data_IF_666120113252
#
_entry.id   IF_666120113252
#
_cell.length_a   1.000
_cell.length_b   1.000
_cell.length_c   1.000
_cell.angle_alpha   90.00
_cell.angle_beta   90.00
_cell.angle_gamma   90.00
#
_symmetry.space_group_name_H-M   'P 1'
#
loop_
_entity.id
_entity.type
_entity.pdbx_description
1 polymer ?
#
# COMPACT_ATOMS: atom_id res chain seq x y z
N UNK A 1 -37.72 -4.50 73.14
CA UNK A 1 -36.57 -5.78 72.27
C UNK A 1 -37.80 -5.60 71.43
N UNK A 2 -36.76 -5.44 69.68
CA UNK A 2 -37.54 -5.62 68.16
C UNK A 2 -35.95 -5.15 67.62
N UNK A 3 -35.40 -6.25 67.57
CA UNK A 3 -34.35 -6.77 66.24
C UNK A 3 -35.22 -7.11 65.12
N UNK A 4 -34.98 -7.19 63.77
CA UNK A 4 -34.03 -7.11 63.31
C UNK A 4 -34.16 -6.68 61.75
N UNK A 5 -33.02 -5.96 61.39
CA UNK A 5 -32.63 -5.84 59.59
C UNK A 5 -32.40 -7.09 58.57
N UNK A 6 -33.04 -6.91 57.39
CA UNK A 6 -32.78 -7.61 56.48
C UNK A 6 -33.20 -7.20 55.30
N UNK A 7 -31.90 -6.28 54.72
CA UNK A 7 -31.51 -6.02 53.16
C UNK A 7 -30.55 -6.31 52.70
N UNK A 8 -29.86 -7.02 51.90
CA UNK A 8 -29.76 -6.72 50.42
C UNK A 8 -29.56 -8.48 49.64
N UNK A 9 -30.89 -8.39 48.44
CA UNK A 9 -30.37 -9.46 47.75
C UNK A 9 -29.81 -9.70 45.69
N UNK A 10 -29.17 -9.91 45.71
CA UNK A 10 -28.30 -9.62 43.99
C UNK A 10 -27.88 -8.73 43.72
N UNK A 11 -26.34 -8.75 43.59
CA UNK A 11 -25.83 -8.05 42.39
C UNK A 11 -24.98 -9.16 41.45
N UNK A 12 -25.50 -9.64 40.25
CA UNK A 12 -25.49 -10.54 39.74
C UNK A 12 -24.74 -9.65 38.32
N UNK A 13 -23.62 -9.95 37.65
CA UNK A 13 -23.19 -9.95 36.65
C UNK A 13 -23.03 -9.40 35.62
N UNK A 14 -22.04 -8.58 35.31
CA UNK A 14 -21.20 -8.56 33.57
C UNK A 14 -19.83 -7.60 33.92
N UNK A 15 -18.82 -8.79 34.54
CA UNK A 15 -17.40 -8.67 34.34
C UNK A 15 -16.97 -9.25 33.40
N UNK A 16 -17.25 -8.22 31.97
CA UNK A 16 -16.71 -8.03 30.71
C UNK A 16 -15.00 -8.04 30.81
N UNK A 17 -15.04 -9.41 31.11
CA UNK A 17 -13.55 -9.86 31.69
C UNK A 17 -12.34 -9.24 29.89
N UNK A 18 -12.30 -8.25 29.34
CA UNK A 18 -10.67 -7.90 28.25
C UNK A 18 -9.90 -9.33 29.06
N UNK A 19 -9.84 -10.43 28.44
CA UNK A 19 -9.06 -10.71 27.89
C UNK A 19 -7.75 -10.27 27.04
N UNK A 20 -7.34 -9.33 27.96
CA UNK A 20 -5.55 -8.64 27.66
C UNK A 20 -4.73 -9.99 27.66
N UNK A 21 -4.92 -10.75 27.03
CA UNK A 21 -3.73 -11.68 26.18
C UNK A 21 -2.45 -11.23 26.02
N UNK A 22 -1.69 -11.31 26.71
CA UNK A 22 -0.56 -10.27 26.74
C UNK A 22 0.29 -10.54 25.61
N UNK A 23 0.38 -10.22 24.23
CA UNK A 23 0.76 -10.54 23.24
C UNK A 23 2.38 -11.06 23.48
N UNK A 24 3.09 -12.75 22.71
CA UNK A 24 3.85 -13.00 22.84
C UNK A 24 5.76 -11.71 22.70
N UNK A 25 6.36 -11.56 23.29
CA UNK A 25 7.37 -10.66 22.99
C UNK A 25 8.00 -10.49 21.67
N UNK A 26 7.65 -11.64 21.42
CA UNK A 26 8.49 -11.85 19.87
C UNK A 26 7.71 -11.71 18.92
N UNK A 27 6.85 -10.94 17.62
CA UNK A 27 6.16 -11.38 16.64
C UNK A 27 6.19 -12.72 16.07
N UNK A 28 5.43 -13.03 15.74
CA UNK A 28 5.03 -14.21 15.33
C UNK A 28 4.89 -14.34 13.82
N UNK A 29 5.55 -12.81 12.84
CA UNK A 29 6.08 -12.69 12.06
C UNK A 29 7.27 -12.68 11.55
N UNK A 30 8.29 -13.38 11.08
CA UNK A 30 10.07 -13.64 10.52
C UNK A 30 10.21 -13.03 9.83
N UNK A 31 11.08 -12.50 9.40
CA UNK A 31 11.82 -12.15 8.13
C UNK A 31 12.67 -13.14 7.82
N UNK A 32 12.13 -13.84 6.23
CA UNK A 32 13.57 -14.70 6.27
C UNK A 32 14.47 -14.28 4.55
N UNK A 33 14.23 -12.84 4.55
CA UNK A 33 15.26 -12.43 3.56
C UNK A 33 14.66 -11.22 2.91
N UNK A 34 15.84 -10.27 2.93
CA UNK A 34 15.47 -9.02 2.34
C UNK A 34 16.64 -8.30 1.28
N UNK A 35 16.20 -7.76 0.72
CA UNK A 35 17.39 -7.12 -0.54
C UNK A 35 16.63 -5.54 -1.05
N UNK A 36 17.41 -5.04 -0.98
CA UNK A 36 16.86 -3.27 -2.25
C UNK A 36 17.48 -3.45 -3.39
N UNK A 37 17.09 -2.76 -4.21
CA UNK A 37 17.30 -2.61 -5.61
C UNK A 37 16.87 -0.83 -6.37
N UNK A 38 18.14 -0.54 -6.82
CA UNK A 38 18.07 0.85 -7.16
C UNK A 38 17.65 1.43 -8.90
N UNK A 39 16.41 1.55 -9.37
CA UNK A 39 15.38 1.56 -10.88
C UNK A 39 15.40 2.73 -11.09
N UNK A 40 15.03 3.40 -12.34
CA UNK A 40 14.39 4.82 -12.95
C UNK A 40 12.91 4.21 -12.97
N UNK A 41 12.35 4.38 -12.55
CA UNK A 41 10.42 4.43 -12.89
C UNK A 41 9.83 5.42 -13.59
N UNK A 42 9.08 5.33 -14.50
CA UNK A 42 7.93 6.39 -14.92
C UNK A 42 7.44 6.54 -13.52
N UNK A 43 7.24 8.43 -13.37
CA UNK A 43 6.04 8.64 -12.04
C UNK A 43 4.70 8.88 -12.85
N UNK A 44 3.64 7.77 -12.79
CA UNK A 44 2.61 8.02 -13.08
C UNK A 44 1.85 9.55 -12.67
N UNK A 45 2.08 10.51 -12.95
CA UNK A 45 1.74 12.03 -13.45
C UNK A 45 0.18 12.17 -13.75
N UNK A 46 -0.29 10.88 -13.91
CA UNK A 46 -1.92 10.65 -14.71
C UNK A 46 -2.55 11.10 -13.45
N UNK A 47 -2.99 12.88 -13.44
CA UNK A 47 -4.04 13.08 -12.57
C UNK A 47 -5.28 12.19 -13.10
N UNK A 48 -6.70 12.07 -12.34
CA UNK A 48 -8.11 11.82 -13.07
C UNK A 48 -8.58 12.09 -14.07
N UNK A 49 -8.80 11.19 -15.02
CA UNK A 49 -8.80 11.70 -16.68
C UNK A 49 -10.15 12.66 -16.21
N UNK A 50 -9.94 13.97 -16.45
CA UNK A 50 -11.56 14.63 -16.88
C UNK A 50 -12.24 13.87 -17.97
N UNK A 51 -13.24 13.38 -16.90
CA UNK A 51 -14.60 12.92 -18.10
C UNK A 51 -14.99 13.60 -19.40
N UNK A 52 -14.70 13.28 -20.14
CA UNK A 52 -14.86 14.05 -22.12
C UNK A 52 -16.60 14.15 -21.65
N UNK A 53 -17.01 15.37 -22.17
CA UNK A 53 -18.17 15.28 -22.33
C UNK A 53 -18.64 14.33 -23.71
N UNK A 54 -19.78 13.21 -23.01
CA UNK A 54 -20.68 12.34 -23.51
C UNK A 54 -21.01 13.14 -24.89
N UNK A 55 -21.03 12.77 -26.24
CA UNK A 55 -21.72 12.67 -27.23
C UNK A 55 -22.90 13.01 -26.54
N UNK A 56 -23.85 13.96 -27.14
CA UNK A 56 -25.05 14.29 -27.13
C UNK A 56 -25.97 13.11 -28.40
N UNK A 57 -26.52 11.86 -27.54
CA UNK A 57 -26.87 11.24 -28.39
C UNK A 57 -28.15 11.67 -28.83
N UNK A 58 -28.35 11.99 -29.97
CA UNK A 58 -29.99 12.03 -30.27
C UNK A 58 -30.60 11.42 -30.64
N UNK A 59 -31.86 11.43 -30.37
CA UNK A 59 -33.21 10.47 -30.97
C UNK A 59 -32.96 9.49 -32.39
N UNK A 60 -32.20 10.44 -33.72
CA UNK A 60 -31.78 9.78 -34.65
C UNK A 60 -30.89 8.79 -34.48
N UNK A 61 -29.86 9.12 -33.87
CA UNK A 61 -28.40 8.04 -33.79
C UNK A 61 -29.10 6.68 -32.82
N UNK A 62 -29.56 6.88 -32.06
CA UNK A 62 -30.51 5.87 -31.56
C UNK A 62 -30.98 4.91 -32.43
N UNK A 63 -31.56 5.25 -33.11
CA UNK A 63 -32.88 4.83 -34.20
C UNK A 63 -31.95 3.92 -35.41
N UNK A 64 -30.55 4.38 -35.61
CA UNK A 64 -29.69 3.79 -36.23
C UNK A 64 -28.99 2.65 -36.01
N UNK A 65 -28.68 2.89 -34.67
CA UNK A 65 -28.00 1.81 -34.20
C UNK A 65 -28.82 0.70 -33.86
N UNK A 66 -30.32 0.81 -33.77
CA UNK A 66 -30.84 -0.06 -33.88
C UNK A 66 -31.38 -0.86 -34.95
N UNK A 67 -30.85 -0.19 -35.91
CA UNK A 67 -31.10 -0.95 -37.65
C UNK A 67 -30.10 -1.11 -37.86
N UNK A 68 -28.97 -0.66 -37.34
CA UNK A 68 -27.17 -1.42 -38.22
C UNK A 68 -27.44 -3.04 -37.46
N UNK A 69 -27.92 -2.89 -35.98
CA UNK A 69 -27.79 -4.46 -35.20
C UNK A 69 -28.66 -5.41 -36.13
N UNK A 70 -30.05 -4.83 -36.93
CA UNK A 70 -30.82 -5.84 -37.35
C UNK A 70 -30.74 -5.85 -38.80
N UNK A 71 -29.62 -5.69 -39.50
CA UNK A 71 -29.37 -5.16 -41.20
C UNK A 71 -28.08 -5.78 -41.47
N UNK A 72 -27.05 -5.32 -40.34
CA UNK A 72 -25.84 -5.58 -41.33
C UNK A 72 -25.22 -6.49 -41.74
N UNK A 73 -24.62 -6.20 -43.10
CA UNK A 73 -23.41 -7.96 -43.44
C UNK A 73 -22.53 -7.85 -42.72
N UNK A 74 -21.63 -9.15 -42.13
CA UNK A 74 -20.37 -8.57 -41.56
C UNK A 74 -19.00 -8.20 -42.39
N UNK A 75 -18.85 -6.81 -41.92
CA UNK A 75 -17.68 -6.09 -42.75
C UNK A 75 -17.91 -5.26 -43.49
N UNK A 76 -19.12 -4.50 -42.80
CA UNK A 76 -19.54 -2.91 -43.84
C UNK A 76 -18.86 -1.82 -42.62
N UNK A 77 -18.10 -1.36 -43.10
CA UNK A 77 -17.31 -0.26 -42.36
C UNK A 77 -18.75 0.78 -41.63
N UNK A 78 -18.80 1.46 -40.47
CA UNK A 78 -19.79 2.07 -39.90
C UNK A 78 -19.37 3.68 -40.74
N UNK A 79 -20.72 3.85 -41.11
CA UNK A 79 -20.95 5.42 -41.72
C UNK A 79 -20.50 6.41 -41.00
N UNK A 80 -20.67 5.97 -39.68
CA UNK A 80 -20.35 7.47 -38.43
C UNK A 80 -18.85 7.11 -38.60
N UNK A 81 -18.23 5.99 -38.68
CA UNK A 81 -16.66 6.39 -38.21
C UNK A 81 -15.80 7.53 -39.03
N UNK A 82 -16.36 7.86 -40.21
CA UNK A 82 -15.95 9.19 -41.14
C UNK A 82 -16.87 10.62 -40.71
N UNK A 83 -17.80 10.45 -39.96
CA UNK A 83 -17.99 11.36 -39.57
C UNK A 83 -17.36 12.88 -38.84
N UNK A 84 -17.41 14.23 -39.19
CA UNK A 84 -16.76 15.22 -38.30
C UNK A 84 -16.46 15.45 -37.06
N UNK A 85 -17.47 14.80 -36.53
CA UNK A 85 -17.66 14.64 -34.49
C UNK A 85 -16.87 13.47 -34.54
N UNK A 86 -16.87 12.55 -34.80
CA UNK A 86 -16.36 11.25 -34.79
C UNK A 86 -14.23 11.45 -34.84
N UNK A 87 -14.23 12.43 -35.84
CA UNK A 87 -12.63 12.28 -36.44
C UNK A 87 -12.47 13.62 -35.39
N UNK A 88 -13.08 14.67 -35.17
CA UNK A 88 -13.00 15.74 -33.89
C UNK A 88 -12.27 15.55 -32.25
N UNK A 89 -12.97 14.54 -32.54
CA UNK A 89 -13.38 13.86 -31.14
C UNK A 89 -12.13 13.31 -31.01
N UNK A 90 -11.36 12.45 -32.01
CA UNK A 90 -10.47 11.16 -32.31
C UNK A 90 -9.20 12.25 -32.22
N UNK A 91 -8.99 13.62 -33.00
CA UNK A 91 -8.13 14.34 -33.23
C UNK A 91 -7.95 15.18 -31.57
N UNK A 92 -8.70 15.57 -30.61
CA UNK A 92 -9.33 15.80 -29.49
C UNK A 92 -8.21 14.84 -28.61
N UNK A 93 -8.40 13.63 -28.45
CA UNK A 93 -8.10 12.77 -27.89
C UNK A 93 -6.47 12.56 -27.91
N UNK A 94 -6.36 12.56 -29.67
CA UNK A 94 -4.59 12.26 -30.28
C UNK A 94 -3.70 13.60 -29.63
N UNK A 95 -4.13 14.88 -29.60
CA UNK A 95 -3.88 15.98 -28.97
C UNK A 95 -3.23 15.72 -28.04
N UNK A 96 -5.21 15.52 -26.75
CA UNK A 96 -4.59 15.63 -25.15
C UNK A 96 -3.25 14.21 -25.17
N UNK A 97 -3.32 13.62 -25.40
CA UNK A 97 -2.41 12.57 -25.73
C UNK A 97 -1.49 12.81 -25.76
N UNK A 98 -1.26 13.70 -26.61
CA UNK A 98 0.29 14.13 -27.35
C UNK A 98 0.71 15.31 -25.89
N UNK A 99 -0.42 15.77 -25.96
CA UNK A 99 0.29 17.02 -24.46
C UNK A 99 -0.14 16.42 -23.06
N UNK A 100 -0.39 15.45 -23.10
CA UNK A 100 -0.21 14.77 -21.64
C UNK A 100 1.64 14.17 -21.16
N UNK A 101 2.04 15.37 -20.08
CA UNK A 101 3.28 15.54 -19.99
C UNK A 101 4.30 13.99 -19.86
N UNK A 102 4.84 13.50 -20.63
CA UNK A 102 5.61 12.17 -20.63
C UNK A 102 6.11 11.81 -19.13
N UNK A 103 5.38 11.11 -18.41
CA UNK A 103 6.26 10.57 -16.89
C UNK A 103 7.79 10.90 -17.21
N UNK A 104 8.55 12.05 -16.22
CA UNK A 104 9.81 11.73 -16.00
C UNK A 104 10.27 10.97 -15.23
N UNK A 105 11.24 9.93 -15.74
CA UNK A 105 11.66 8.74 -14.89
C UNK A 105 12.81 9.57 -13.46
N UNK A 106 11.82 9.03 -12.48
CA UNK A 106 13.10 9.50 -11.42
C UNK A 106 13.55 8.32 -11.11
N UNK A 107 14.53 8.43 -10.29
CA UNK A 107 15.44 7.07 -9.37
C UNK A 107 14.27 7.65 -8.31
N UNK A 108 14.53 6.15 -8.14
CA UNK A 108 13.87 5.08 -7.15
C UNK A 108 14.04 3.73 -6.47
N UNK A 109 13.64 3.74 -5.66
CA UNK A 109 14.57 2.25 -4.23
C UNK A 109 13.19 1.24 -4.30
N UNK A 110 13.61 0.18 -4.81
CA UNK A 110 12.53 -1.10 -4.35
C UNK A 110 12.44 -1.53 -2.78
N UNK A 111 12.42 -1.66 -1.77
CA UNK A 111 13.02 -2.40 -0.91
C UNK A 111 11.65 -3.59 -0.68
N UNK A 112 12.73 -5.05 -0.89
CA UNK A 112 11.62 -5.95 -0.81
C UNK A 112 12.12 -7.09 0.49
N UNK A 113 11.14 -7.60 0.90
CA UNK A 113 11.17 -8.54 2.29
C UNK A 113 10.61 -9.81 2.43
N UNK A 114 11.06 -10.74 2.14
CA UNK A 114 10.49 -11.92 2.06
C UNK A 114 10.03 -12.64 3.95
N UNK A 115 8.78 -12.59 4.27
CA UNK A 115 8.10 -12.75 5.58
C UNK A 115 7.37 -14.17 5.71
N UNK A 116 7.36 -14.74 6.76
CA UNK A 116 6.83 -16.33 7.05
C UNK A 116 6.11 -15.68 8.01
N UNK A 117 4.63 -16.20 7.84
CA UNK A 117 3.92 -16.21 8.87
C UNK A 117 3.54 -17.28 10.05
N UNK A 118 4.17 -17.23 11.58
CA UNK A 118 4.44 -18.55 12.26
C UNK A 118 3.24 -18.33 13.22
N UNK A 119 1.99 -17.12 13.00
CA UNK A 119 0.77 -17.20 13.78
C UNK A 119 0.04 -18.48 13.45
N UNK A 120 -1.18 -18.91 13.94
CA UNK A 120 -2.74 -19.24 13.62
C UNK A 120 -3.02 -18.52 13.04
N UNK A 121 -3.49 -16.93 12.93
CA UNK A 121 -4.13 -16.04 12.54
C UNK A 121 -3.72 -15.50 10.94
N UNK A 122 -4.79 -14.62 10.42
CA UNK A 122 -4.57 -14.20 8.64
C UNK A 122 -3.77 -12.78 9.18
N UNK A 123 -2.97 -12.58 8.73
CA UNK A 123 -2.26 -11.40 8.96
C UNK A 123 -2.95 -10.09 7.66
N UNK A 124 -3.45 -9.20 7.98
CA UNK A 124 -4.01 -8.37 6.83
C UNK A 124 -3.31 -7.45 6.74
N UNK A 125 -2.70 -6.70 7.71
CA UNK A 125 -2.08 -5.75 7.71
C UNK A 125 -0.44 -5.54 8.63
N UNK A 126 0.71 -5.77 7.53
CA UNK A 126 1.86 -5.51 8.05
C UNK A 126 2.75 -3.98 8.01
N UNK A 127 2.88 -3.57 9.29
CA UNK A 127 4.46 -2.72 8.98
C UNK A 127 5.84 -2.85 9.23
N UNK A 128 6.21 -2.38 8.40
CA UNK A 128 7.89 -2.60 8.32
C UNK A 128 8.36 -1.55 8.15
N UNK A 129 9.97 -2.03 8.75
CA UNK A 129 10.92 -0.87 8.02
C UNK A 129 12.52 -1.32 7.73
N UNK A 130 13.17 -0.93 6.81
CA UNK A 130 14.31 -1.30 6.08
C UNK A 130 14.79 -0.56 7.18
N UNK A 131 16.26 -0.74 7.87
CA UNK A 131 17.14 -0.07 8.34
C UNK A 131 18.60 -0.77 7.95
N UNK A 132 19.06 0.77 7.62
CA UNK A 132 20.77 1.43 7.43
C UNK A 132 21.32 1.42 8.35
N UNK A 133 22.20 1.04 9.30
CA UNK A 133 23.19 0.91 10.19
C UNK A 133 24.66 1.18 9.84
N UNK A 134 25.17 2.43 9.92
CA UNK A 134 26.77 2.50 9.96
C UNK A 134 27.07 1.76 10.97
N UNK A 135 27.83 1.03 10.79
CA UNK A 135 28.69 0.28 11.67
C UNK A 135 29.75 1.26 12.67
N UNK A 136 30.08 2.13 11.87
CA UNK A 136 30.78 3.12 12.92
C UNK A 136 30.14 4.42 13.75
N UNK A 137 29.00 4.50 13.43
CA UNK A 137 28.24 4.97 14.26
C UNK A 137 26.86 4.25 14.53
N UNK A 138 26.27 3.18 15.43
CA UNK A 138 25.39 2.43 14.73
C UNK A 138 24.02 2.90 15.59
N UNK A 139 23.91 3.96 16.24
CA UNK A 139 23.26 5.10 16.91
C UNK A 139 22.21 5.74 15.70
N UNK A 140 22.87 5.91 14.56
CA UNK A 140 22.33 6.06 13.86
C UNK A 140 21.86 5.49 12.48
N UNK A 141 20.35 5.32 13.04
CA UNK A 141 19.71 3.85 12.03
C UNK A 141 18.96 5.47 10.65
N UNK A 142 19.45 4.82 9.22
CA UNK A 142 18.26 5.05 8.26
C UNK A 142 17.35 4.79 8.38
N UNK A 143 15.96 4.65 8.38
CA UNK A 143 14.97 3.61 8.40
C UNK A 143 14.00 4.42 7.20
N UNK A 144 13.35 3.41 6.64
CA UNK A 144 12.25 3.43 5.16
C UNK A 144 11.42 1.86 6.13
N UNK A 145 9.89 2.74 6.04
CA UNK A 145 9.27 2.59 6.81
C UNK A 145 8.28 1.96 5.62
N UNK A 146 7.38 1.11 5.77
CA UNK A 146 6.05 0.70 5.33
C UNK A 146 5.25 0.01 5.54
N UNK A 147 3.51 0.51 5.15
CA UNK A 147 2.66 -0.14 5.29
C UNK A 147 1.75 -1.16 4.55
N UNK A 148 1.96 -2.46 4.76
CA UNK A 148 1.28 -3.36 3.67
C UNK A 148 -0.09 -3.61 3.71
N UNK A 149 -0.75 -3.97 2.86
CA UNK A 149 -2.06 -4.63 2.58
C UNK A 149 -1.98 -5.86 2.37
N UNK A 150 -2.14 -6.88 3.32
CA UNK A 150 -1.47 -8.57 2.39
C UNK A 150 -2.68 -9.33 3.26
N UNK A 151 -2.97 -10.75 2.59
CA UNK A 151 -3.56 -11.48 3.31
C UNK A 151 -2.60 -12.80 3.06
N UNK A 152 -2.33 -12.53 4.31
CA UNK A 152 -1.29 -13.54 4.37
C UNK A 152 -2.17 -14.59 5.26
N UNK A 153 -2.57 -15.94 4.75
CA UNK A 153 -2.57 -17.03 5.89
C UNK A 153 -1.11 -17.85 6.67
N UNK A 154 -1.61 -18.73 7.68
CA UNK A 154 -1.13 -19.05 8.78
C UNK A 154 -0.04 -19.97 7.80
N UNK A 155 1.27 -20.03 8.63
CA UNK A 155 2.72 -20.93 7.89
C UNK A 155 2.38 -20.67 6.48
N UNK A 156 2.19 -19.48 5.98
CA UNK A 156 2.79 -18.90 4.68
C UNK A 156 3.41 -17.87 4.95
N UNK A 157 4.73 -17.74 3.77
CA UNK A 157 5.51 -17.11 3.34
C UNK A 157 5.08 -15.84 2.17
N UNK A 158 5.54 -14.61 2.53
CA UNK A 158 4.80 -13.69 1.50
C UNK A 158 5.83 -13.05 1.04
N UNK A 159 6.19 -11.98 0.01
CA UNK A 159 7.18 -11.24 -0.33
C UNK A 159 6.67 -9.79 -0.46
N UNK A 160 7.01 -9.10 0.51
CA UNK A 160 6.70 -7.93 0.63
C UNK A 160 7.53 -6.65 -0.16
N UNK A 161 7.03 -6.01 -0.91
CA UNK A 161 7.27 -4.73 -1.78
C UNK A 161 6.95 -3.44 -1.54
N UNK A 162 7.90 -2.64 -0.87
CA UNK A 162 8.03 -1.38 -0.89
C UNK A 162 8.60 -0.55 -1.78
N UNK A 163 7.67 0.69 -2.37
CA UNK A 163 8.20 1.50 -3.25
C UNK A 163 8.86 3.03 -2.14
N UNK A 164 10.16 3.49 -2.38
CA UNK A 164 10.32 5.00 -2.11
C UNK A 164 11.31 5.57 -2.94
N UNK A 165 11.02 7.01 -2.97
CA UNK A 165 12.26 8.04 -3.63
C UNK A 165 13.43 8.16 -2.69
N UNK A 166 13.38 7.91 -1.47
CA UNK A 166 14.45 7.68 -0.82
C UNK A 166 15.67 7.01 -0.29
N UNK A 167 16.60 6.82 -0.63
CA UNK A 167 17.95 4.95 -1.16
C UNK A 167 18.42 5.32 0.34
N UNK A 168 19.27 4.25 0.70
CA UNK A 168 20.05 4.45 1.31
C UNK A 168 20.74 5.64 1.87
N UNK A 169 21.44 5.94 3.09
CA UNK A 169 21.54 7.18 3.55
C UNK A 169 22.75 7.55 2.25
N UNK A 170 22.74 9.11 1.85
CA UNK A 170 24.05 9.43 0.96
C UNK A 170 25.24 9.52 1.53
N UNK A 171 25.33 9.59 3.16
CA UNK A 171 26.18 9.96 4.26
C UNK A 171 26.33 8.70 4.80
N UNK A 172 27.95 8.38 4.22
CA UNK A 172 29.02 7.51 5.07
C UNK A 172 29.51 8.06 5.95
N UNK A 173 30.00 7.50 6.78
CA UNK A 173 31.34 7.50 7.69
C UNK A 173 32.92 7.32 6.79
N UNK A 174 33.66 7.97 6.84
CA UNK A 174 34.83 7.83 6.16
C UNK A 174 35.68 6.13 6.99
N UNK A 175 35.28 5.91 7.81
CA UNK A 175 35.78 4.63 8.42
C UNK A 175 35.05 3.30 7.64
N UNK A 176 34.12 3.39 7.00
CA UNK A 176 33.07 2.50 6.44
C UNK A 176 33.30 2.08 5.50
N UNK A 177 34.65 3.13 4.54
CA UNK A 177 35.15 2.83 3.05
C UNK A 177 36.67 1.92 3.38
N UNK A 178 36.91 0.91 4.29
CA UNK A 178 38.11 0.55 4.32
C UNK A 178 37.93 -0.65 3.77
N UNK A 179 36.43 -1.46 3.41
CA UNK A 179 35.88 -2.52 3.00
C UNK A 179 35.27 -2.95 1.39
N UNK A 180 35.44 -3.71 0.98
CA UNK A 180 34.20 -3.73 -0.43
C UNK A 180 33.08 -4.11 -0.39
N UNK A 181 32.39 -4.13 0.84
CA UNK A 181 31.52 -4.85 0.88
C UNK A 181 30.56 -3.44 1.36
N UNK A 182 28.74 -3.55 1.44
CA UNK A 182 27.69 -2.41 1.80
C UNK A 182 28.65 -1.91 2.87
N UNK A 183 28.70 -0.32 3.03
CA UNK A 183 28.77 0.10 4.15
C UNK A 183 28.25 0.30 5.06
N UNK A 184 26.90 -0.19 4.63
CA UNK A 184 25.66 -0.59 5.88
C UNK A 184 25.83 -1.96 6.16
N UNK A 185 25.31 -1.80 7.36
CA UNK A 185 24.90 -3.23 8.25
C UNK A 185 23.14 -3.13 7.81
N UNK A 186 22.34 -4.09 6.89
CA UNK A 186 21.37 -4.08 6.72
C UNK A 186 20.55 -4.60 7.33
N UNK A 187 19.17 -4.13 8.31
CA UNK A 187 18.11 -5.25 8.93
C UNK A 187 16.57 -4.81 8.69
N UNK A 188 15.90 -5.60 8.56
CA UNK A 188 14.91 -5.61 8.57
C UNK A 188 13.87 -6.19 9.54
N UNK A 189 13.06 -4.84 10.21
CA UNK A 189 12.28 -5.14 11.13
C UNK A 189 10.53 -5.19 10.93
N UNK A 190 9.97 -5.71 11.90
CA UNK A 190 8.31 -5.90 11.43
C UNK A 190 8.04 -5.08 13.03
N UNK A 191 7.15 -3.97 12.39
CA UNK A 191 7.06 -2.98 13.71
C UNK A 191 5.54 -3.20 14.32
N UNK A 192 4.36 -3.37 13.68
CA UNK A 192 3.56 -4.15 13.36
C UNK A 192 2.51 -4.63 12.48
N UNK A 193 1.84 -5.37 13.18
CA UNK A 193 0.55 -6.62 12.41
C UNK A 193 -0.80 -6.38 12.70
N UNK A 194 -1.73 -6.37 11.81
CA UNK A 194 -2.65 -6.03 12.12
C UNK A 194 -3.54 -7.61 11.67
N UNK A 195 -4.10 -8.94 12.80
CA UNK A 195 -4.59 -10.08 12.07
C UNK A 195 -6.26 -9.87 11.80
N UNK A 196 -6.90 -10.38 11.07
CA UNK A 196 -8.22 -10.85 10.82
C UNK A 196 -9.05 -10.91 11.07
N UNK A 197 -9.11 -11.32 12.91
CA UNK A 197 -9.55 -10.98 13.81
C UNK A 197 -9.57 -9.42 14.53
N UNK A 198 -8.90 -8.32 14.38
CA UNK A 198 -8.75 -7.48 14.97
C UNK A 198 -8.18 -7.19 15.82
N UNK A 199 -7.17 -8.46 16.38
CA UNK A 199 -6.36 -8.32 17.20
C UNK A 199 -4.98 -7.73 16.25
N UNK A 200 -4.05 -7.19 17.12
CA UNK A 200 -2.63 -6.83 16.40
C UNK A 200 -1.14 -6.76 17.64
N UNK A 201 -0.17 -6.96 16.86
CA UNK A 201 0.65 -6.99 17.83
C UNK A 201 2.03 -5.78 17.35
N UNK A 202 2.66 -5.55 18.60
CA UNK A 202 3.07 -4.04 18.26
C UNK A 202 4.50 -4.00 18.82
N UNK A 203 6.00 -4.07 18.14
CA UNK A 203 7.25 -3.86 19.03
C UNK A 203 7.32 -2.57 20.02
N UNK A 204 7.86 -3.53 21.00
CA UNK A 204 7.66 -2.34 21.98
C UNK A 204 8.12 -0.62 22.39
N UNK A 205 9.54 -0.98 21.36
CA UNK A 205 10.23 0.30 20.68
C UNK A 205 10.36 1.14 19.66
N UNK A 206 8.70 0.71 18.96
CA UNK A 206 7.95 1.38 17.98
C UNK A 206 7.48 2.30 18.70
N UNK A 207 7.31 3.39 17.83
CA UNK A 207 6.37 4.77 18.55
C UNK A 207 5.47 4.93 17.06
N UNK A 208 4.51 4.64 17.19
CA UNK A 208 3.60 5.10 15.83
C UNK A 208 3.25 6.50 15.56
N UNK A 209 3.79 7.57 17.00
CA UNK A 209 3.78 9.32 16.48
C UNK A 209 5.12 9.43 15.54
N UNK A 210 5.33 8.60 15.74
CA UNK A 210 6.69 9.11 14.58
C UNK A 210 6.55 8.93 12.78
N UNK A 211 5.14 8.10 12.98
CA UNK A 211 4.94 7.82 11.27
C UNK A 211 3.40 8.29 11.24
N UNK A 212 2.77 8.97 12.11
CA UNK A 212 1.31 9.45 12.07
C UNK A 212 0.84 10.13 11.28
N UNK A 213 1.87 10.66 10.88
CA UNK A 213 1.80 12.26 9.53
C UNK A 213 1.47 11.80 8.29
N UNK A 214 2.38 11.00 7.90
CA UNK A 214 2.92 9.69 6.74
C UNK A 214 1.71 8.49 6.68
N UNK A 215 1.30 8.24 7.68
CA UNK A 215 0.04 7.32 7.46
C UNK A 215 -1.17 7.99 7.62
N UNK A 216 -1.80 9.29 8.25
CA UNK A 216 -2.91 10.03 7.30
C UNK A 216 -2.04 10.25 5.78
N UNK A 217 -1.63 10.50 5.29
CA UNK A 217 -1.22 11.08 4.13
C UNK A 217 -1.43 9.10 3.32
N UNK A 218 -1.03 8.43 3.41
CA UNK A 218 -0.94 6.79 2.91
C UNK A 218 -2.70 6.71 3.05
N UNK A 219 -3.17 6.74 4.34
CA UNK A 219 -4.64 6.54 4.03
C UNK A 219 -5.70 7.60 3.47
N UNK A 220 -5.29 8.91 3.41
CA UNK A 220 -6.31 9.48 2.55
C UNK A 220 -6.02 9.24 0.95
N UNK A 221 -5.50 8.35 0.57
CA UNK A 221 -5.35 8.49 -0.78
C UNK A 221 -6.00 6.65 -1.27
N UNK A 222 -6.21 6.75 -2.12
CA UNK A 222 -7.26 5.71 -2.83
C UNK A 222 -5.75 4.73 -3.09
N UNK A 223 -6.07 3.02 -2.67
CA UNK A 223 -5.06 2.57 -3.03
C UNK A 223 -4.79 1.83 -4.34
N UNK A 224 -3.87 1.57 -5.04
CA UNK A 224 -3.93 1.33 -6.34
C UNK A 224 -4.11 0.36 -6.55
N UNK A 225 -5.14 -0.61 -7.85
CA UNK A 225 -5.28 -1.90 -7.81
C UNK A 225 -4.20 -2.66 -7.44
N UNK A 226 -2.76 -2.99 -7.97
CA UNK A 226 -1.93 -3.23 -7.90
C UNK A 226 -0.48 -3.08 -6.59
N UNK A 227 -1.09 -2.18 -5.94
CA UNK A 227 -0.21 -1.37 -4.55
C UNK A 227 -0.60 -2.14 -3.65
N UNK A 228 0.65 -3.12 -3.37
CA UNK A 228 0.61 -3.52 -1.59
C UNK A 228 1.39 -2.94 -0.39
N UNK A 229 1.66 -1.97 -0.97
CA UNK A 229 2.59 -1.52 0.44
C UNK A 229 2.79 0.11 -0.31
N UNK A 230 2.84 1.28 1.13
CA UNK A 230 2.79 2.33 0.95
C UNK A 230 4.15 2.50 1.42
N UNK A 231 4.85 3.58 1.20
CA UNK A 231 5.97 4.17 1.84
C UNK A 231 4.99 5.44 2.72
N UNK A 232 5.27 5.08 4.26
CA UNK A 232 5.28 6.16 5.45
C UNK A 232 6.97 7.38 5.24
#
# INVERSE_FOLDING_TARGET
MKTLLLLPLFVMLVFSGHHTQTPPDRSQITVLSFKWSKGRQPTDTSGPEKPMPARAMTQADKNLDRNVRVNDPAGMRDPNADTVDVRGGALEKSVRDAEKPQAKPVNAFTYQAKIHNASKQIVEIVFWEYQFIDPAVPDKVTRRQFLCGVNLKPDKDQDLQGFSLSGPTDRVSAAGFATSASPFQEKVVINRVEFADGKSWTRKDWNAGEIKTAYQRAMATPWAPNEMCRAL
#
